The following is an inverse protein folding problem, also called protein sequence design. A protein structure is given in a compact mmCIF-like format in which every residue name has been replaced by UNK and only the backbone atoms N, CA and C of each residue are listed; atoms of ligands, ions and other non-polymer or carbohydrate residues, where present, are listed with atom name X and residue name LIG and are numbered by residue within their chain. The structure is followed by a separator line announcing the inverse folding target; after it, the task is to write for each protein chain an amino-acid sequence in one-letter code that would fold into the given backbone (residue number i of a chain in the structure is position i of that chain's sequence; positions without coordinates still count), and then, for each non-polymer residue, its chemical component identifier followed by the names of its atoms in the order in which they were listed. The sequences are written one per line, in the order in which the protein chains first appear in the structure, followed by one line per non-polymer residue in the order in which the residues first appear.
data_IF_076443232038
#
_entry.id   IF_076443232038
#
_cell.length_a   1.000
_cell.length_b   1.000
_cell.length_c   1.000
_cell.angle_alpha   90.00
_cell.angle_beta   90.00
_cell.angle_gamma   90.00
#
_symmetry.space_group_name_H-M   'P 1'
#
loop_
_entity.id
_entity.type
_entity.pdbx_description
1 polymer ?
#
# COMPACT_ATOMS: atom_id res chain seq x y z
N UNK A 1 2.78 -14.47 2.20
CA UNK A 1 2.56 -15.71 2.37
C UNK A 1 1.09 -16.35 1.57
N UNK A 2 1.04 -15.72 0.49
CA UNK A 2 0.34 -17.35 -0.10
C UNK A 2 0.41 -17.06 -1.77
N UNK A 3 1.70 -17.98 -2.04
CA UNK A 3 2.72 -18.02 -2.91
C UNK A 3 2.86 -19.22 -4.08
N UNK A 4 1.28 -19.36 -4.29
CA UNK A 4 1.06 -20.48 -4.79
C UNK A 4 -0.15 -20.54 -6.59
N UNK A 5 -0.56 -19.18 -6.47
CA UNK A 5 -1.26 -19.12 -7.53
C UNK A 5 -0.98 -18.39 -8.83
N UNK A 6 0.15 -17.98 -8.91
CA UNK A 6 0.34 -17.49 -10.06
C UNK A 6 1.41 -17.68 -11.22
N UNK A 7 1.81 -19.82 -11.19
CA UNK A 7 2.56 -19.93 -11.90
C UNK A 7 1.70 -20.79 -12.42
N UNK A 8 0.62 -20.54 -13.42
CA UNK A 8 0.36 -21.23 -14.59
C UNK A 8 0.06 -20.15 -15.56
N UNK A 9 1.73 -19.89 -16.03
CA UNK A 9 1.81 -19.66 -17.12
C UNK A 9 1.67 -20.85 -18.66
N UNK A 10 1.15 -20.18 -19.41
CA UNK A 10 1.40 -20.34 -20.94
C UNK A 10 2.43 -22.06 -21.06
N UNK A 11 1.88 -23.38 -21.72
CA UNK A 11 2.13 -23.80 -22.73
C UNK A 11 1.49 -24.57 -23.70
N UNK A 12 1.94 -24.42 -24.84
CA UNK A 12 0.66 -25.24 -25.81
C UNK A 12 0.92 -26.25 -25.78
N UNK A 13 -0.07 -27.43 -26.37
CA UNK A 13 0.22 -28.15 -27.58
C UNK A 13 -1.18 -29.12 -27.39
N UNK A 14 -1.86 -29.50 -28.82
CA UNK A 14 -3.17 -30.14 -29.30
C UNK A 14 -4.04 -29.66 -30.68
N UNK A 15 -2.60 -29.71 -31.91
CA UNK A 15 -3.39 -29.70 -33.16
C UNK A 15 -4.18 -30.53 -33.47
N UNK A 16 -5.37 -30.16 -33.93
CA UNK A 16 -5.82 -31.20 -35.22
C UNK A 16 -6.97 -30.66 -36.35
N UNK A 17 -6.61 -30.93 -37.42
CA UNK A 17 -7.26 -29.88 -38.52
C UNK A 17 -9.04 -30.37 -38.42
N UNK A 18 -9.47 -28.69 -39.10
CA UNK A 18 -9.92 -29.38 -40.61
C UNK A 18 -11.14 -28.17 -40.86
N UNK A 19 -11.14 -27.08 -42.02
CA UNK A 19 -12.07 -26.86 -42.26
C UNK A 19 -11.75 -25.21 -42.96
N UNK A 20 -11.77 -25.28 -43.98
CA UNK A 20 -11.90 -23.96 -45.55
C UNK A 20 -12.92 -23.39 -44.93
N UNK A 21 -12.86 -21.80 -44.34
CA UNK A 21 -13.46 -20.63 -44.34
C UNK A 21 -13.29 -19.23 -44.76
N UNK A 22 -13.51 -18.48 -45.43
CA UNK A 22 -13.13 -16.96 -45.91
C UNK A 22 -13.47 -16.07 -44.69
N UNK A 23 -12.59 -14.98 -45.47
CA UNK A 23 -12.67 -13.60 -45.03
C UNK A 23 -13.09 -12.83 -43.60
N UNK A 24 -12.26 -12.19 -43.37
CA UNK A 24 -12.72 -10.64 -42.70
C UNK A 24 -11.95 -10.85 -40.98
N UNK A 25 -11.85 -9.37 -40.94
CA UNK A 25 -11.44 -8.50 -39.59
C UNK A 25 -9.86 -8.93 -39.03
N UNK A 26 -8.93 -8.43 -39.49
CA UNK A 26 -8.13 -7.47 -38.25
C UNK A 26 -8.72 -6.96 -37.32
N UNK A 27 -9.22 -7.77 -36.21
CA UNK A 27 -9.06 -7.91 -34.85
C UNK A 27 -8.09 -7.23 -34.21
N UNK A 28 -8.44 -6.05 -34.45
CA UNK A 28 -7.18 -4.70 -33.23
C UNK A 28 -8.41 -5.05 -32.27
N UNK A 29 -7.89 -6.20 -31.16
CA UNK A 29 -8.52 -6.53 -30.03
C UNK A 29 -7.91 -4.90 -29.06
N UNK A 30 -8.61 -4.13 -28.81
CA UNK A 30 -8.53 -3.03 -28.45
C UNK A 30 -7.12 -3.59 -27.04
N UNK A 31 -6.00 -3.18 -27.14
CA UNK A 31 -5.81 -3.86 -25.81
C UNK A 31 -6.20 -2.55 -25.01
N UNK A 32 -7.17 -3.10 -23.88
CA UNK A 32 -7.91 -2.59 -23.24
C UNK A 32 -6.41 -2.54 -21.63
N UNK A 33 -5.93 -1.38 -22.28
CA UNK A 33 -5.21 -0.43 -21.52
C UNK A 33 -6.34 0.28 -20.40
N UNK A 34 -7.11 -0.61 -19.40
CA UNK A 34 -7.37 -0.42 -18.50
C UNK A 34 -6.49 1.03 -17.91
N UNK A 35 -6.94 2.14 -18.28
CA UNK A 35 -6.14 3.16 -17.39
C UNK A 35 -6.36 2.28 -16.31
N UNK A 36 -5.22 2.37 -15.49
CA UNK A 36 -5.12 2.01 -14.33
C UNK A 36 -5.16 2.96 -13.50
N UNK A 37 -6.55 3.24 -13.46
CA UNK A 37 -6.57 4.82 -12.39
C UNK A 37 -5.60 4.83 -11.41
N UNK A 38 -4.95 5.84 -11.19
CA UNK A 38 -3.39 5.98 -10.65
C UNK A 38 -4.44 6.02 -8.80
N UNK A 39 -4.81 5.05 -8.26
CA UNK A 39 -5.30 4.99 -6.78
C UNK A 39 -4.29 5.93 -6.33
N UNK A 40 -4.54 7.05 -5.79
CA UNK A 40 -3.71 7.58 -4.99
C UNK A 40 -3.67 6.75 -3.66
N UNK A 41 -2.83 6.75 -3.48
CA UNK A 41 -2.29 5.48 -2.38
C UNK A 41 -2.47 6.52 -0.80
N UNK A 42 -3.61 5.80 -0.23
CA UNK A 42 -3.61 6.50 1.31
C UNK A 42 -2.88 5.54 2.73
N UNK A 43 -1.87 6.78 2.78
CA UNK A 43 -0.88 5.93 4.42
C UNK A 43 -1.19 6.57 5.18
N UNK A 44 -1.79 6.18 6.37
CA UNK A 44 -2.03 6.44 7.97
C UNK A 44 -0.80 6.65 8.08
N UNK A 45 -0.18 7.89 8.79
CA UNK A 45 1.48 7.82 9.57
C UNK A 45 0.74 8.41 11.14
N UNK A 46 1.28 7.36 12.06
CA UNK A 46 1.20 7.31 13.58
C UNK A 46 2.79 7.64 14.39
N UNK A 47 2.91 8.91 14.42
CA UNK A 47 3.63 9.53 15.15
C UNK A 47 3.66 9.30 16.64
N UNK A 48 5.08 9.01 17.30
CA UNK A 48 4.53 8.54 18.40
C UNK A 48 5.12 10.41 19.21
N UNK A 49 5.54 10.82 18.32
CA UNK A 49 6.31 12.33 18.96
C UNK A 49 5.76 13.41 18.32
N UNK A 50 6.25 14.51 17.74
CA UNK A 50 5.63 15.63 17.60
C UNK A 50 5.57 15.59 16.39
N UNK A 51 4.70 15.82 15.11
CA UNK A 51 4.39 15.80 13.80
C UNK A 51 5.88 16.34 13.24
N UNK A 52 6.53 17.72 13.59
CA UNK A 52 7.54 18.10 12.80
C UNK A 52 8.94 17.64 13.89
N UNK A 53 8.60 16.52 13.62
CA UNK A 53 10.34 16.04 14.16
C UNK A 53 10.73 15.47 12.75
N UNK A 54 12.75 15.77 13.25
CA UNK A 54 13.86 15.02 11.85
C UNK A 54 13.31 13.83 11.36
N UNK A 55 12.96 13.02 12.08
CA UNK A 55 12.77 11.31 11.60
C UNK A 55 11.38 11.94 10.16
N UNK A 56 10.29 12.25 10.95
CA UNK A 56 8.83 12.06 9.84
C UNK A 56 9.32 13.44 8.46
N UNK A 57 10.49 14.15 8.49
CA UNK A 57 10.75 15.15 7.41
C UNK A 57 11.60 14.30 6.89
N UNK A 58 12.40 13.13 7.65
CA UNK A 58 13.33 12.39 6.46
C UNK A 58 12.73 11.23 5.65
N UNK A 59 11.71 11.03 6.49
CA UNK A 59 11.08 9.73 5.51
C UNK A 59 9.37 10.76 4.79
N UNK A 60 9.42 11.96 4.96
CA UNK A 60 8.40 12.76 3.53
C UNK A 60 9.21 12.71 2.62
N UNK A 61 10.93 12.86 2.75
CA UNK A 61 11.82 13.27 1.56
C UNK A 61 12.03 12.23 1.10
N UNK A 62 12.57 10.56 2.02
CA UNK A 62 12.40 9.70 1.27
C UNK A 62 11.27 9.25 0.17
N UNK A 63 10.32 9.11 0.81
CA UNK A 63 8.96 9.09 0.10
C UNK A 63 8.99 10.10 -1.39
N UNK A 64 9.42 11.20 -1.48
CA UNK A 64 9.60 11.99 -2.62
C UNK A 64 10.56 11.70 -3.44
N UNK A 65 11.67 11.09 -3.00
CA UNK A 65 12.66 11.05 -3.59
C UNK A 65 12.51 9.28 -4.10
N UNK A 66 11.74 8.82 -3.65
CA UNK A 66 11.06 7.37 -4.50
C UNK A 66 9.77 7.53 -5.20
N UNK A 67 9.51 9.00 -5.49
CA UNK A 67 8.27 9.39 -6.73
C UNK A 67 7.24 9.52 -6.13
N UNK A 68 7.20 9.35 -4.73
CA UNK A 68 5.55 9.70 -4.07
C UNK A 68 5.52 10.93 -3.76
N UNK A 69 4.16 11.47 -4.18
CA UNK A 69 4.21 13.04 -4.69
C UNK A 69 3.15 13.27 -3.81
N UNK A 70 2.21 14.08 -2.40
CA UNK A 70 1.27 14.40 -2.64
C UNK A 70 0.83 15.57 -3.25
N UNK A 71 -0.46 15.81 -3.88
CA UNK A 71 -1.53 14.70 -3.60
C UNK A 71 -1.80 13.50 -5.11
N UNK A 72 -0.38 13.42 -5.67
CA UNK A 72 -1.14 13.10 -7.07
C UNK A 72 -0.74 11.65 -6.92
N UNK A 73 0.01 11.00 -6.59
CA UNK A 73 -0.15 9.65 -6.18
C UNK A 73 -0.16 9.17 -4.99
N UNK A 74 -0.07 9.90 -3.81
CA UNK A 74 -0.51 9.39 -2.39
C UNK A 74 -0.65 10.39 -1.40
N UNK A 75 -1.48 10.35 -0.30
CA UNK A 75 -1.81 11.02 0.81
C UNK A 75 -1.75 10.61 1.89
N UNK A 76 -0.69 11.41 2.87
CA UNK A 76 -0.81 11.15 4.18
C UNK A 76 -1.51 11.40 4.99
N UNK A 77 -2.27 10.32 6.04
CA UNK A 77 -3.01 10.82 6.93
C UNK A 77 -2.36 11.14 8.26
N UNK A 78 -2.15 11.75 8.88
CA UNK A 78 -1.12 11.99 9.89
C UNK A 78 -2.02 12.03 11.62
N UNK A 79 -1.66 11.49 12.18
CA UNK A 79 -1.79 11.61 13.57
C UNK A 79 -0.71 11.37 14.81
N UNK A 80 -0.36 11.84 15.56
CA UNK A 80 0.35 12.21 16.81
C UNK A 80 -0.03 11.59 18.28
N UNK A 81 0.84 11.27 18.97
CA UNK A 81 0.47 11.15 20.10
C UNK A 81 1.33 11.84 21.08
N UNK A 82 2.40 13.05 20.60
CA UNK A 82 3.03 14.02 21.47
C UNK A 82 4.19 13.62 22.23
N UNK A 83 3.88 11.51 22.20
CA UNK A 83 4.40 11.45 23.60
C UNK A 83 3.95 10.60 24.51
N UNK A 84 2.33 10.81 24.09
CA UNK A 84 1.17 10.59 25.26
C UNK A 84 0.65 9.33 24.84
N UNK A 85 1.50 8.15 24.95
CA UNK A 85 1.31 6.53 24.87
C UNK A 85 -0.61 6.30 24.51
N UNK A 86 -0.97 7.14 25.79
CA UNK A 86 -2.49 6.46 26.01
C UNK A 86 -3.21 6.76 25.10
N UNK A 87 -2.83 8.17 24.30
CA UNK A 87 -3.96 8.54 22.86
C UNK A 87 -3.90 7.50 21.86
N UNK A 88 -2.84 6.51 21.95
CA UNK A 88 -2.39 5.76 20.56
C UNK A 88 -3.92 5.06 20.61
N UNK A 89 -4.49 4.08 21.25
CA UNK A 89 -5.63 3.56 20.41
C UNK A 89 -6.76 4.73 19.69
N UNK A 90 -7.21 5.05 20.75
CA UNK A 90 -7.78 6.68 20.01
C UNK A 90 -7.33 6.92 18.40
N UNK A 91 -6.15 7.55 18.54
CA UNK A 91 -5.69 8.17 17.21
C UNK A 91 -5.42 6.64 16.61
N UNK A 92 -5.11 5.56 16.73
CA UNK A 92 -5.47 4.15 15.80
C UNK A 92 -6.86 4.11 15.16
N UNK A 93 -7.91 4.30 15.77
CA UNK A 93 -9.47 4.20 15.46
C UNK A 93 -9.52 5.50 14.69
N UNK A 94 -8.87 6.83 14.65
CA UNK A 94 -8.96 7.80 13.57
C UNK A 94 -8.70 7.20 12.71
N UNK A 95 -7.29 6.46 12.08
CA UNK A 95 -7.07 6.61 10.65
C UNK A 95 -7.71 5.54 10.56
N UNK A 96 -8.32 4.02 11.60
CA UNK A 96 -9.02 3.16 10.89
C UNK A 96 -10.39 3.36 10.05
N UNK A 97 -11.07 4.88 11.06
CA UNK A 97 -12.11 5.28 10.31
C UNK A 97 -12.11 6.28 8.69
N UNK A 98 -10.63 6.15 8.51
CA UNK A 98 -10.53 6.59 6.97
C UNK A 98 -10.00 5.68 5.99
N UNK A 99 -10.22 5.39 4.72
CA UNK A 99 -9.82 4.30 3.75
C UNK A 99 -8.41 4.21 3.54
N UNK A 100 -7.16 4.32 4.90
CA UNK A 100 -6.27 3.60 4.44
C UNK A 100 -5.85 2.90 4.06
N UNK A 101 -5.07 2.81 3.15
CA UNK A 101 -4.15 1.65 2.79
C UNK A 101 -3.23 0.69 3.68
N UNK A 102 -2.66 1.61 3.73
CA UNK A 102 -1.25 1.10 5.44
C UNK A 102 -1.09 2.08 6.27
N UNK A 103 -0.89 1.47 7.37
CA UNK A 103 -0.63 2.18 8.60
C UNK A 103 1.09 2.18 8.78
N UNK A 104 1.96 3.18 8.70
CA UNK A 104 2.76 3.25 9.23
C UNK A 104 3.29 4.13 10.18
N UNK A 105 4.21 3.63 11.42
CA UNK A 105 4.39 3.86 12.67
C UNK A 105 5.67 4.18 12.89
N UNK A 106 6.23 5.03 13.51
CA UNK A 106 7.51 5.22 14.33
C UNK A 106 7.63 4.84 15.09
N UNK A 107 7.21 4.12 15.94
CA UNK A 107 8.02 3.39 17.40
C UNK A 107 7.23 1.97 17.51
N UNK A 108 7.59 1.36 18.32
CA UNK A 108 7.28 0.31 18.71
C UNK A 108 5.89 0.47 19.27
N UNK A 109 5.54 1.22 20.58
CA UNK A 109 4.19 1.82 20.75
C UNK A 109 3.17 1.92 19.96
N UNK A 110 3.36 2.20 19.21
CA UNK A 110 2.46 2.76 18.10
C UNK A 110 2.16 1.55 17.16
N UNK A 111 3.31 1.02 17.22
CA UNK A 111 3.05 -0.62 15.98
C UNK A 111 1.84 -1.19 17.15
N UNK A 112 2.37 -1.27 18.01
CA UNK A 112 1.63 -2.57 18.74
C UNK A 112 0.31 -1.72 19.46
N UNK A 113 -0.15 -0.41 18.98
CA UNK A 113 -1.46 -0.37 19.40
C UNK A 113 -2.22 -0.64 18.00
N UNK A 114 -1.26 -0.39 16.86
CA UNK A 114 -2.09 -0.46 15.74
C UNK A 114 -2.87 -1.94 15.60
N UNK A 115 -1.55 -2.90 15.90
CA UNK A 115 -1.69 -4.40 15.44
C UNK A 115 -3.28 -4.74 17.11
N UNK A 116 -3.44 -3.94 17.82
CA UNK A 116 -3.96 -4.24 18.68
C UNK A 116 -5.67 -3.93 17.57
N UNK A 117 -5.36 -2.84 17.33
CA UNK A 117 -6.70 -2.25 16.35
C UNK A 117 -7.30 -2.79 15.45
N UNK A 118 -6.09 -3.82 14.32
CA UNK A 118 -6.70 -4.44 12.69
C UNK A 118 -5.48 -5.19 12.93
N UNK A 119 -6.09 -6.29 12.09
CA UNK A 119 -5.52 -7.40 11.61
C UNK A 119 -5.55 -7.41 9.64
N UNK A 120 -6.26 -6.25 9.14
CA UNK A 120 -6.71 -6.18 8.23
C UNK A 120 -5.67 -5.32 7.20
N UNK A 121 -5.74 -4.43 8.00
CA UNK A 121 -4.72 -3.01 7.15
C UNK A 121 -3.18 -3.11 7.48
N UNK A 122 -2.17 -3.59 6.29
CA UNK A 122 -0.99 -4.08 6.94
C UNK A 122 -0.36 -2.36 7.74
N UNK A 123 0.54 -2.89 8.67
CA UNK A 123 1.15 -1.77 9.20
C UNK A 123 2.72 -2.47 9.20
N UNK A 124 3.29 -0.91 9.06
CA UNK A 124 4.54 -0.78 8.75
C UNK A 124 5.48 0.10 9.58
N UNK A 125 6.60 -0.77 10.09
CA UNK A 125 7.17 0.10 11.12
C UNK A 125 9.08 1.09 10.75
N UNK A 126 8.62 2.31 11.02
CA UNK A 126 9.74 2.96 9.90
C UNK A 126 10.55 3.29 11.05
N UNK A 127 10.61 3.21 12.34
CA UNK A 127 12.02 3.35 13.34
C UNK A 127 12.95 2.33 13.35
N UNK A 128 12.88 1.25 12.73
CA UNK A 128 13.97 0.27 12.55
C UNK A 128 14.49 0.37 11.23
N UNK A 129 16.31 0.39 11.28
CA UNK A 129 16.55 0.08 9.76
C UNK A 129 16.40 -0.40 8.65
N UNK A 130 15.13 -1.27 8.71
CA UNK A 130 14.53 -2.25 7.39
C UNK A 130 12.97 -2.49 7.94
N UNK A 131 11.81 -1.91 6.59
CA UNK A 131 10.86 -1.81 7.19
C UNK A 131 10.36 -3.49 7.14
N UNK A 132 10.05 -4.21 8.08
CA UNK A 132 9.83 -5.29 8.18
C UNK A 132 8.02 -4.90 8.39
N UNK A 133 7.10 -5.69 7.03
CA UNK A 133 5.95 -6.14 7.21
C UNK A 133 5.30 -7.19 8.54
N UNK A 134 4.92 -6.28 9.77
CA UNK A 134 4.81 -7.30 10.84
C UNK A 134 3.43 -7.96 10.46
N UNK A 135 3.23 -8.73 10.18
CA UNK A 135 1.72 -9.39 9.62
C UNK A 135 1.08 -9.62 10.34
#
# INVERSE_FOLDING_TARGET
MNRRSFLRGAAMLGASAAGLGALSACDVRPANSGARSVKVARVGVLAGGAIQSHNNNAFYQGMRGLGWVEPQNVTFEVRASEGDTTKLPSLVAELLGLPVDVIVTGNLPAAQAAQRATRTTPIVLAGVAEPVSVG
#
